data_IF_057240373042
#
_entry.id   IF_057240373042
#
_cell.length_a   1.000
_cell.length_b   1.000
_cell.length_c   1.000
_cell.angle_alpha   90.00
_cell.angle_beta   90.00
_cell.angle_gamma   90.00
#
_symmetry.space_group_name_H-M   'P 1'
#
loop_
_entity.id
_entity.type
_entity.pdbx_description
1 polymer ?
#
# COMPACT_ATOMS: atom_id res chain seq x y z
N UNK A 1 -5.84 -33.07 5.29
CA UNK A 1 -7.16 -32.82 4.44
C UNK A 1 -7.54 -34.25 5.08
N UNK A 2 -8.47 -34.32 6.23
CA UNK A 2 -9.97 -35.11 5.77
C UNK A 2 -10.72 -34.52 5.13
N UNK A 3 -10.87 -35.28 4.45
CA UNK A 3 -12.61 -34.78 3.55
C UNK A 3 -13.64 -35.23 3.99
N UNK A 4 -14.13 -34.52 5.15
CA UNK A 4 -15.52 -34.51 5.57
C UNK A 4 -16.61 -35.07 5.15
N UNK A 5 -16.72 -34.17 3.86
CA UNK A 5 -17.71 -34.03 3.17
C UNK A 5 -17.74 -35.34 2.02
N UNK A 6 -16.35 -36.08 1.87
CA UNK A 6 -16.23 -37.20 1.17
C UNK A 6 -16.69 -38.50 1.86
N UNK A 7 -17.70 -39.36 1.22
CA UNK A 7 -18.06 -40.48 2.26
C UNK A 7 -18.61 -41.84 1.29
N UNK A 8 -18.04 -42.63 0.60
CA UNK A 8 -18.53 -43.85 0.00
C UNK A 8 -19.64 -44.62 0.99
N UNK A 9 -20.62 -43.95 1.94
CA UNK A 9 -21.55 -44.98 2.25
C UNK A 9 -22.32 -44.63 1.28
N UNK A 10 -23.16 -45.18 0.47
CA UNK A 10 -24.16 -45.29 -0.28
C UNK A 10 -23.54 -45.20 -2.00
N UNK A 11 -22.29 -45.40 -1.96
CA UNK A 11 -21.43 -45.79 -3.44
C UNK A 11 -21.87 -46.91 -3.90
N UNK A 12 -22.63 -47.17 -5.15
CA UNK A 12 -22.45 -48.57 -5.81
C UNK A 12 -21.72 -48.72 -7.09
N UNK A 13 -20.46 -47.66 -7.16
CA UNK A 13 -19.79 -47.76 -8.36
C UNK A 13 -18.03 -47.75 -7.90
N UNK A 14 -17.56 -47.95 -9.29
CA UNK A 14 -16.09 -48.56 -9.26
C UNK A 14 -14.86 -47.59 -9.24
N UNK A 15 -14.60 -46.19 -9.83
CA UNK A 15 -13.90 -45.25 -9.39
C UNK A 15 -14.41 -43.69 -9.31
N UNK A 16 -13.53 -43.20 -8.45
CA UNK A 16 -14.17 -41.62 -7.82
C UNK A 16 -12.90 -40.59 -7.94
N UNK A 17 -13.64 -40.06 -8.88
CA UNK A 17 -12.64 -39.04 -10.01
C UNK A 17 -12.60 -37.52 -9.01
N UNK A 18 -11.56 -37.05 -8.26
CA UNK A 18 -11.32 -36.13 -8.25
C UNK A 18 -10.31 -35.17 -8.55
N UNK A 19 -10.70 -33.75 -8.72
CA UNK A 19 -9.54 -32.79 -9.69
C UNK A 19 -9.43 -31.65 -8.77
N UNK A 20 -8.50 -31.98 -8.06
CA UNK A 20 -7.40 -30.61 -7.37
C UNK A 20 -6.89 -29.69 -8.34
N UNK A 21 -7.21 -28.35 -8.15
CA UNK A 21 -6.86 -27.23 -9.30
C UNK A 21 -5.83 -26.69 -8.09
N UNK A 22 -4.47 -26.82 -8.20
CA UNK A 22 -3.67 -26.15 -7.39
C UNK A 22 -3.48 -24.66 -8.02
N UNK A 23 -3.48 -23.97 -6.86
CA UNK A 23 -3.08 -22.10 -7.17
C UNK A 23 -1.59 -22.06 -6.92
N UNK A 24 -0.59 -21.83 -8.44
CA UNK A 24 0.73 -21.17 -8.20
C UNK A 24 0.90 -20.00 -6.83
N UNK A 25 1.77 -20.13 -6.21
CA UNK A 25 2.16 -19.35 -5.12
C UNK A 25 2.24 -18.07 -6.22
N UNK A 26 1.79 -16.93 -5.41
CA UNK A 26 2.09 -15.71 -7.11
C UNK A 26 3.25 -15.23 -6.66
N UNK A 27 4.74 -15.97 -6.98
CA UNK A 27 5.96 -15.26 -7.08
C UNK A 27 5.85 -13.61 -7.53
N UNK A 28 6.39 -12.86 -6.65
CA UNK A 28 7.15 -11.84 -6.90
C UNK A 28 5.64 -10.65 -6.44
N UNK A 29 4.74 -11.12 -5.83
CA UNK A 29 3.45 -10.83 -5.28
C UNK A 29 3.93 -9.16 -4.43
N UNK A 30 3.55 -8.19 -5.09
CA UNK A 30 3.68 -7.04 -4.33
C UNK A 30 3.08 -6.37 -3.28
N UNK A 31 2.80 -6.45 -1.51
CA UNK A 31 2.24 -6.74 -0.94
C UNK A 31 1.87 -5.36 -0.31
N UNK A 32 2.92 -4.23 -0.26
CA UNK A 32 2.80 -3.25 0.59
C UNK A 32 3.60 -2.15 -0.47
N UNK A 33 3.23 -1.00 -0.92
CA UNK A 33 3.62 0.15 -1.70
C UNK A 33 3.20 1.70 -1.15
N UNK A 34 4.47 2.10 -0.58
CA UNK A 34 4.18 3.33 0.50
C UNK A 34 5.51 3.96 -0.12
N UNK A 35 5.21 5.40 0.47
CA UNK A 35 6.47 6.58 -0.08
C UNK A 35 7.28 7.30 1.14
N UNK A 36 8.51 7.77 1.06
CA UNK A 36 8.79 8.47 2.49
C UNK A 36 9.22 9.64 1.31
N UNK A 37 8.92 10.77 2.19
CA UNK A 37 9.32 11.84 1.45
C UNK A 37 10.48 12.94 2.48
N UNK A 38 11.08 13.26 1.76
CA UNK A 38 12.53 14.38 1.79
C UNK A 38 12.40 15.62 2.02
N UNK A 39 13.03 16.55 3.31
CA UNK A 39 13.10 18.43 2.71
C UNK A 39 14.14 18.16 1.55
N UNK A 40 14.15 19.50 1.02
CA UNK A 40 14.92 19.88 -0.32
C UNK A 40 16.29 20.06 0.31
N UNK A 41 17.21 19.29 -0.45
CA UNK A 41 18.84 19.27 -0.14
C UNK A 41 18.51 18.41 0.91
N UNK A 42 17.91 17.25 1.29
CA UNK A 42 17.72 16.08 2.48
C UNK A 42 17.87 14.85 1.91
N UNK A 43 18.68 14.03 2.47
CA UNK A 43 18.25 12.53 2.81
C UNK A 43 18.05 11.79 3.61
N UNK A 44 18.30 12.48 5.24
CA UNK A 44 18.03 12.73 6.78
C UNK A 44 16.31 11.86 6.36
N UNK A 45 16.10 10.99 7.27
CA UNK A 45 14.92 10.72 6.87
C UNK A 45 13.86 11.12 8.07
N UNK A 46 12.63 12.37 7.87
CA UNK A 46 11.76 12.86 8.75
C UNK A 46 11.55 12.21 9.85
N UNK A 47 11.37 12.25 11.02
CA UNK A 47 10.25 12.13 11.96
C UNK A 47 9.16 11.24 11.71
N UNK A 48 8.63 11.69 11.04
CA UNK A 48 6.92 11.25 10.29
C UNK A 48 7.30 10.32 9.54
N UNK A 49 8.06 9.83 9.01
CA UNK A 49 8.27 8.95 8.19
C UNK A 49 9.13 8.07 8.80
N UNK A 50 9.56 7.73 10.46
CA UNK A 50 10.02 6.51 10.99
C UNK A 50 8.54 5.85 10.90
N UNK A 51 7.61 6.19 11.91
CA UNK A 51 6.41 5.24 11.73
C UNK A 51 6.12 4.38 10.53
N UNK A 52 6.42 4.86 9.36
CA UNK A 52 6.26 4.25 8.32
C UNK A 52 7.22 2.99 8.36
N UNK A 53 7.97 3.24 8.18
CA UNK A 53 9.48 2.61 8.23
C UNK A 53 9.20 1.65 9.60
N UNK A 54 9.26 1.48 10.44
CA UNK A 54 8.88 0.93 11.78
C UNK A 54 7.85 0.04 11.44
N UNK A 55 6.59 -0.15 10.83
CA UNK A 55 5.62 -1.02 10.12
C UNK A 55 5.88 -1.74 9.33
N UNK A 56 6.79 -1.28 8.42
CA UNK A 56 7.47 -2.19 7.28
C UNK A 56 8.62 -3.19 7.68
N UNK A 57 9.09 -2.29 9.07
CA UNK A 57 10.43 -3.95 9.41
C UNK A 57 9.22 -4.85 10.44
N UNK A 58 8.29 -4.61 10.94
CA UNK A 58 7.98 -5.28 12.09
C UNK A 58 6.98 -6.39 10.81
N UNK A 59 6.50 -5.81 10.28
CA UNK A 59 5.94 -6.76 8.43
C UNK A 59 7.21 -7.51 7.80
N UNK A 60 7.99 -7.25 7.64
CA UNK A 60 9.69 -7.67 7.54
C UNK A 60 9.93 -9.10 8.40
N UNK A 61 9.56 -9.07 9.89
CA UNK A 61 10.30 -9.81 10.91
C UNK A 61 9.15 -10.56 10.49
N UNK A 62 7.42 -10.87 10.73
CA UNK A 62 6.55 -11.63 10.59
C UNK A 62 6.68 -12.38 9.36
N UNK A 63 6.81 -11.43 8.26
CA UNK A 63 7.10 -12.34 6.80
C UNK A 63 8.63 -12.72 6.35
N UNK A 64 9.24 -13.43 7.01
CA UNK A 64 10.70 -14.07 6.34
C UNK A 64 10.81 -13.84 4.65
N UNK A 65 9.92 -14.11 3.98
CA UNK A 65 10.38 -14.49 2.52
C UNK A 65 10.12 -12.91 1.79
N UNK A 66 9.88 -12.16 2.11
CA UNK A 66 9.56 -10.56 1.81
C UNK A 66 10.94 -9.86 1.46
N UNK A 67 11.21 -8.94 0.64
CA UNK A 67 12.62 -8.74 0.22
C UNK A 67 11.31 -6.91 0.00
N UNK A 68 12.58 -6.11 0.58
CA UNK A 68 12.04 -4.61 -0.08
C UNK A 68 12.68 -3.56 -0.72
N UNK A 69 12.08 -3.51 -1.81
CA UNK A 69 12.65 -2.49 -2.75
C UNK A 69 12.65 -1.14 -2.34
N UNK A 70 13.59 -0.42 -2.42
CA UNK A 70 13.49 1.03 -1.82
C UNK A 70 14.44 2.28 -3.16
N UNK A 71 13.12 2.62 -4.14
CA UNK A 71 13.61 3.08 -4.75
C UNK A 71 13.44 4.57 -5.15
N UNK A 72 14.97 5.22 -4.99
CA UNK A 72 15.03 6.71 -4.40
C UNK A 72 15.41 7.53 -5.59
N UNK A 73 14.37 9.40 -5.40
CA UNK A 73 13.81 10.14 -6.48
C UNK A 73 14.71 11.39 -5.84
N UNK A 74 14.58 12.20 -6.63
CA UNK A 74 14.90 13.34 -6.46
C UNK A 74 14.08 14.70 -7.47
N UNK A 75 14.00 15.61 -6.64
CA UNK A 75 13.45 17.09 -7.65
C UNK A 75 14.06 17.10 -8.88
N UNK A 76 13.96 18.11 -9.95
CA UNK A 76 14.78 18.44 -10.92
C UNK A 76 15.62 19.93 -10.76
N UNK A 77 15.90 20.00 -9.46
CA UNK A 77 16.09 21.33 -9.29
C UNK A 77 18.00 20.58 -8.67
N UNK A 78 18.46 20.76 -9.61
CA UNK A 78 20.03 20.21 -9.44
C UNK A 78 20.98 20.05 -10.62
N UNK A 79 22.05 19.96 -10.50
CA UNK A 79 22.75 18.93 -11.60
C UNK A 79 22.11 17.44 -11.77
N UNK A 80 22.27 17.01 -13.16
CA UNK A 80 21.65 15.30 -12.67
C UNK A 80 22.79 14.69 -12.13
N UNK A 81 23.96 14.42 -12.10
CA UNK A 81 24.99 14.00 -11.29
C UNK A 81 24.66 13.89 -9.78
N UNK A 82 24.37 15.79 -9.38
CA UNK A 82 24.05 15.75 -7.65
C UNK A 82 22.82 15.19 -7.75
N UNK A 83 21.76 15.13 -8.28
CA UNK A 83 20.87 14.61 -8.41
C UNK A 83 21.04 12.72 -8.36
N UNK A 84 21.62 12.54 -8.79
CA UNK A 84 21.93 11.06 -8.80
C UNK A 84 22.24 10.79 -7.27
N UNK A 85 23.82 11.00 -6.98
CA UNK A 85 24.20 10.90 -5.95
C UNK A 85 22.86 11.41 -4.24
N UNK A 86 22.14 11.69 -4.57
CA UNK A 86 21.22 12.70 -3.53
C UNK A 86 20.30 11.36 -3.42
N UNK A 87 19.45 10.78 -4.56
CA UNK A 87 19.03 9.62 -4.32
C UNK A 87 19.72 8.49 -4.18
N UNK A 88 20.88 8.13 -4.09
CA UNK A 88 21.55 7.20 -3.62
C UNK A 88 21.33 7.19 -1.93
N UNK A 89 22.08 8.36 -1.50
CA UNK A 89 22.53 8.43 0.01
C UNK A 89 20.59 8.63 0.36
N UNK A 90 19.35 8.65 -0.13
CA UNK A 90 17.88 8.79 0.17
C UNK A 90 17.81 6.89 0.42
N UNK A 91 17.82 6.60 -0.77
CA UNK A 91 18.50 4.56 -0.62
C UNK A 91 19.06 4.39 0.44
N UNK A 92 20.22 4.59 0.69
CA UNK A 92 20.67 4.00 1.52
C UNK A 92 20.57 4.14 3.06
N UNK A 93 19.93 5.89 3.43
CA UNK A 93 19.59 6.09 4.50
C UNK A 93 18.38 5.08 5.45
N UNK A 94 17.42 5.03 4.07
CA UNK A 94 16.27 3.76 4.55
C UNK A 94 16.81 2.85 4.82
N UNK A 95 17.62 2.14 4.01
CA UNK A 95 18.45 0.59 4.18
C UNK A 95 19.22 0.57 5.76
N UNK A 96 19.67 1.71 5.93
CA UNK A 96 20.80 1.94 7.00
C UNK A 96 19.52 1.67 8.05
N UNK A 97 19.10 2.86 8.41
CA UNK A 97 17.54 3.11 9.38
C UNK A 97 17.10 1.70 9.58
N UNK A 98 16.47 0.84 8.53
CA UNK A 98 15.81 -0.51 8.47
C UNK A 98 16.46 -1.75 9.07
N UNK A 99 17.97 -1.14 8.95
CA UNK A 99 19.10 -2.29 9.32
C UNK A 99 19.57 -2.39 10.76
N UNK A 100 19.35 -0.87 11.41
CA UNK A 100 19.54 -0.41 12.42
C UNK A 100 18.43 -1.52 13.21
N UNK A 101 17.16 -1.17 12.57
CA UNK A 101 15.84 -2.15 13.29
C UNK A 101 16.20 -3.14 13.53
N UNK A 102 17.26 -3.93 13.23
CA UNK A 102 17.51 -5.55 13.28
C UNK A 102 17.27 -5.97 11.80
N UNK A 103 16.94 -5.46 10.58
CA UNK A 103 16.30 -6.10 9.43
C UNK A 103 18.02 -6.56 8.83
N UNK A 104 17.68 -7.52 8.28
CA UNK A 104 18.96 -8.34 7.37
C UNK A 104 19.05 -7.23 5.81
N UNK A 105 19.92 -6.94 5.78
CA UNK A 105 20.11 -6.01 4.77
C UNK A 105 20.22 -6.69 3.09
N UNK A 106 20.05 -7.80 3.39
CA UNK A 106 19.94 -8.99 2.09
C UNK A 106 18.61 -8.54 1.20
N UNK A 107 17.46 -8.64 2.86
CA UNK A 107 16.23 -8.19 2.41
C UNK A 107 15.94 -6.62 2.01
N UNK A 108 16.87 -5.90 1.66
CA UNK A 108 16.55 -4.76 1.47
C UNK A 108 17.82 -4.15 -0.08
N UNK A 109 16.88 -4.28 -0.80
CA UNK A 109 17.29 -3.40 -2.18
C UNK A 109 17.17 -2.52 -2.67
N UNK A 110 18.28 -1.95 -2.53
CA UNK A 110 18.32 0.22 -3.05
C UNK A 110 18.31 0.16 -4.28
N UNK A 111 17.56 1.17 -4.86
CA UNK A 111 17.95 1.75 -6.38
C UNK A 111 17.95 3.17 -6.37
N UNK A 112 18.55 4.04 -7.15
CA UNK A 112 18.02 5.25 -7.33
C UNK A 112 18.14 5.69 -8.73
N UNK A 113 17.81 6.87 -9.04
CA UNK A 113 17.13 7.12 -10.09
C UNK A 113 16.98 8.94 -10.47
N UNK A 114 17.56 9.59 -9.39
CA UNK A 114 18.20 10.92 -9.60
C UNK A 114 16.82 11.83 -9.64
N UNK A 115 16.74 12.88 -10.68
CA UNK A 115 15.91 13.23 -11.45
C UNK A 115 14.74 12.52 -12.72
N UNK A 116 15.12 11.43 -13.12
CA UNK A 116 15.08 10.95 -14.20
C UNK A 116 13.58 10.27 -14.31
N UNK A 117 13.15 10.01 -12.98
CA UNK A 117 11.43 9.55 -12.89
C UNK A 117 10.19 10.06 -11.66
N UNK A 118 10.25 11.95 -12.62
CA UNK A 118 9.53 12.01 -11.59
C UNK A 118 8.22 11.92 -11.86
N UNK A 119 7.16 12.25 -11.26
CA UNK A 119 5.61 11.95 -11.10
C UNK A 119 4.67 13.20 -11.33
N UNK A 120 5.75 14.01 -11.93
CA UNK A 120 5.04 15.34 -12.49
C UNK A 120 5.62 16.35 -13.56
N UNK A 121 4.67 17.18 -14.45
CA UNK A 121 5.41 17.51 -15.18
C UNK A 121 6.86 18.84 -14.68
N UNK A 122 7.32 18.78 -13.87
CA UNK A 122 8.09 19.35 -13.11
C UNK A 122 9.71 19.33 -13.44
N UNK A 123 10.07 19.54 -14.81
CA UNK A 123 11.81 18.93 -15.12
C UNK A 123 11.97 20.52 -15.15
N UNK A 124 13.26 20.37 -15.75
CA UNK A 124 14.11 21.24 -15.86
C UNK A 124 13.61 22.29 -16.46
N UNK A 125 14.24 23.44 -15.90
CA UNK A 125 13.69 24.90 -16.81
C UNK A 125 12.29 25.12 -16.63
N UNK A 126 11.45 24.15 -16.20
CA UNK A 126 9.26 24.53 -16.02
C UNK A 126 9.17 25.43 -14.81
N UNK A 127 8.64 26.19 -14.92
CA UNK A 127 8.40 27.31 -13.43
C UNK A 127 7.25 25.71 -12.73
N UNK A 128 7.50 25.45 -11.68
CA UNK A 128 7.06 24.75 -10.66
C UNK A 128 6.58 25.47 -9.47
N UNK A 129 5.26 25.10 -8.44
CA UNK A 129 4.67 25.17 -7.41
C UNK A 129 5.97 24.33 -6.86
N UNK A 130 6.27 24.50 -4.72
CA UNK A 130 7.24 23.80 -4.51
C UNK A 130 6.30 22.36 -4.16
N UNK A 131 5.02 22.05 -3.96
CA UNK A 131 4.12 20.92 -3.71
C UNK A 131 4.57 19.85 -5.00
N UNK A 132 4.95 20.63 -6.29
CA UNK A 132 4.88 19.47 -6.93
C UNK A 132 6.42 19.15 -7.36
N UNK A 133 7.43 19.41 -6.54
CA UNK A 133 9.12 19.46 -6.36
C UNK A 133 8.95 18.22 -5.24
N UNK A 134 8.20 18.81 -4.20
CA UNK A 134 7.96 17.55 -3.20
C UNK A 134 7.56 16.48 -3.43
N UNK A 135 6.86 16.44 -4.05
CA UNK A 135 6.17 14.85 -4.70
C UNK A 135 7.31 13.82 -4.94
N UNK A 136 8.41 14.63 -6.12
CA UNK A 136 9.40 13.96 -6.75
C UNK A 136 10.58 13.74 -5.66
N UNK A 137 10.64 14.99 -4.41
CA UNK A 137 11.91 13.95 -3.18
C UNK A 137 11.41 12.69 -2.56
N UNK A 138 11.24 11.77 -3.08
CA UNK A 138 10.89 10.54 -2.77
C UNK A 138 11.73 9.36 -2.77
N UNK A 139 11.35 8.50 -1.70
CA UNK A 139 11.48 6.99 -1.96
C UNK A 139 9.99 6.41 -2.00
N UNK A 140 10.46 5.28 -3.29
CA UNK A 140 9.32 3.86 -3.46
C UNK A 140 9.63 3.35 -2.26
N UNK A 141 8.69 2.75 -1.36
CA UNK A 141 9.06 1.51 -1.02
C UNK A 141 7.91 0.51 -1.05
N UNK A 142 8.71 -0.50 -2.15
CA UNK A 142 7.93 -1.58 -2.78
C UNK A 142 8.28 -3.06 -1.94
N UNK A 143 7.30 -3.90 -1.15
CA UNK A 143 7.56 -4.86 -0.18
C UNK A 143 7.10 -5.95 -1.27
N UNK A 144 8.14 -6.35 -1.99
CA UNK A 144 7.77 -8.29 -1.85
C UNK A 144 7.40 -9.32 -1.80
N UNK A 145 6.72 -10.42 -1.92
CA UNK A 145 6.96 -11.64 -1.59
C UNK A 145 7.25 -13.12 -2.53
N UNK A 146 8.55 -13.88 -2.03
CA UNK A 146 8.73 -14.60 -2.88
C UNK A 146 9.43 -14.33 -4.01
N UNK A 147 10.26 -13.17 -3.86
CA UNK A 147 11.04 -13.20 -4.85
C UNK A 147 12.10 -13.61 -5.63
N UNK A 148 12.69 -14.83 -4.98
CA UNK A 148 13.37 -15.91 -5.53
C UNK A 148 12.89 -16.58 -6.21
N UNK A 149 12.87 -16.90 -8.10
CA UNK A 149 12.13 -18.43 -8.14
C UNK A 149 12.56 -19.53 -8.32
N UNK A 150 13.93 -19.61 -8.05
CA UNK A 150 14.96 -20.60 -7.77
C UNK A 150 14.60 -20.74 -6.75
N UNK A 151 14.28 -20.32 -5.25
CA UNK A 151 14.83 -20.78 -4.42
C UNK A 151 13.37 -21.30 -3.80
N UNK A 152 13.59 -22.64 -3.34
CA UNK A 152 12.23 -23.47 -3.08
C UNK A 152 11.96 -23.21 -0.78
N UNK A 153 11.08 -22.13 -1.12
CA UNK A 153 10.30 -21.90 0.40
C UNK A 153 9.78 -23.34 1.31
N UNK A 154 10.27 -23.20 1.98
CA UNK A 154 9.84 -24.44 3.29
C UNK A 154 8.74 -23.65 4.07
N UNK A 155 7.70 -24.86 3.90
CA UNK A 155 6.45 -24.09 4.91
C UNK A 155 6.80 -24.12 5.93
N UNK A 156 6.46 -23.54 6.82
CA UNK A 156 6.50 -23.54 8.46
C UNK A 156 6.28 -24.48 9.32
N UNK A 157 7.38 -24.93 9.90
CA UNK A 157 7.09 -26.06 10.67
C UNK A 157 5.49 -26.16 11.43
N UNK A 158 4.72 -27.58 10.93
CA UNK A 158 2.92 -27.63 11.14
C UNK A 158 2.62 -27.56 10.21
N UNK A 159 2.72 -27.01 8.67
CA UNK A 159 2.09 -26.88 7.66
C UNK A 159 2.40 -28.27 7.51
N UNK A 160 1.31 -29.06 7.20
CA UNK A 160 1.79 -30.89 7.08
C UNK A 160 1.04 -31.11 5.90
N UNK A 161 0.19 -30.05 4.82
CA UNK A 161 -0.21 -30.00 4.31
C UNK A 161 -0.57 -28.61 3.05
N UNK A 162 0.12 -28.40 2.03
CA UNK A 162 -0.78 -27.08 1.27
C UNK A 162 -2.29 -27.32 0.87
N UNK A 163 -2.82 -28.01 0.98
CA UNK A 163 -4.18 -28.76 1.11
C UNK A 163 -4.93 -28.10 2.29
N UNK A 164 -4.30 -27.93 3.14
CA UNK A 164 -4.47 -27.70 4.72
C UNK A 164 -5.02 -26.16 5.08
N UNK A 165 -4.40 -25.29 4.36
CA UNK A 165 -4.80 -24.05 4.21
C UNK A 165 -6.47 -23.67 4.52
N UNK A 166 -7.02 -24.70 4.15
CA UNK A 166 -8.65 -24.13 4.14
C UNK A 166 -9.95 -24.90 5.30
N UNK A 167 -8.93 -25.91 6.28
CA UNK A 167 -10.04 -26.78 6.90
C UNK A 167 -9.51 -26.65 8.49
N UNK A 168 -9.70 -26.11 9.58
CA UNK A 168 -10.07 -26.10 10.85
C UNK A 168 -10.90 -24.94 11.12
N UNK A 169 -12.24 -25.20 11.20
CA UNK A 169 -13.26 -24.41 12.29
C UNK A 169 -12.99 -25.33 13.63
N UNK A 170 -11.38 -24.84 14.23
CA UNK A 170 -11.57 -24.83 15.56
C UNK A 170 -10.01 -24.51 15.89
N UNK A 171 -9.63 -23.49 16.26
CA UNK A 171 -8.61 -22.82 16.83
C UNK A 171 -9.48 -21.71 17.66
N UNK A 172 -9.92 -22.02 19.20
CA UNK A 172 -10.60 -21.27 19.63
C UNK A 172 -9.76 -20.72 20.86
N UNK A 173 -8.21 -20.51 20.25
CA UNK A 173 -7.45 -19.71 21.15
C UNK A 173 -7.42 -18.14 20.64
N UNK A 174 -7.89 -17.47 21.56
CA UNK A 174 -7.97 -16.01 20.87
C UNK A 174 -6.08 -15.69 20.45
N UNK A 175 -6.30 -15.83 19.26
CA UNK A 175 -5.04 -14.90 18.63
C UNK A 175 -5.92 -13.86 18.73
N UNK A 176 -5.64 -13.11 19.45
CA UNK A 176 -5.91 -11.44 19.54
C UNK A 176 -4.53 -10.69 18.57
N UNK A 177 -4.86 -11.31 17.06
CA UNK A 177 -4.04 -10.43 16.16
C UNK A 177 -5.19 -9.55 16.06
N UNK A 178 -5.42 -8.75 16.46
CA UNK A 178 -5.68 -7.29 16.09
C UNK A 178 -4.82 -6.60 14.93
N UNK A 179 -5.13 -7.65 14.07
CA UNK A 179 -4.65 -7.37 12.17
C UNK A 179 -5.76 -6.78 11.42
N UNK A 180 -6.27 -5.90 12.10
CA UNK A 180 -7.13 -4.90 11.21
C UNK A 180 -6.24 -5.08 10.24
N UNK A 181 -6.55 -5.83 8.89
CA UNK A 181 -6.45 -5.31 7.68
C UNK A 181 -6.03 -3.84 7.06
N UNK A 182 -5.21 -3.26 7.30
CA UNK A 182 -5.22 -2.00 7.10
C UNK A 182 -5.09 -1.55 5.73
N UNK A 183 -6.48 -1.16 4.97
CA UNK A 183 -6.93 -0.43 4.06
C UNK A 183 -6.01 0.73 3.61
N UNK A 184 -5.52 0.90 2.21
CA UNK A 184 -4.44 1.67 2.12
C UNK A 184 -5.15 3.04 1.85
N UNK A 185 -4.58 4.30 2.63
CA UNK A 185 -5.00 5.72 2.29
C UNK A 185 -3.91 5.89 0.96
N UNK A 186 -5.49 6.35 -0.04
CA UNK A 186 -5.02 6.92 -0.94
C UNK A 186 -4.69 8.39 -1.23
N UNK A 187 -3.42 8.78 -1.23
CA UNK A 187 -2.76 10.61 -1.23
C UNK A 187 -3.42 11.17 -3.03
N UNK A 188 -3.50 12.47 -2.56
CA UNK A 188 -3.65 13.06 -3.94
C UNK A 188 -3.03 14.44 -3.84
N UNK A 189 -2.31 14.45 -5.34
CA UNK A 189 -1.90 15.94 -5.56
C UNK A 189 -2.84 17.15 -5.24
N UNK A 190 -2.23 18.48 -5.05
CA UNK A 190 -2.75 19.87 -5.05
C UNK A 190 -3.88 19.93 -6.14
N UNK A 191 -4.61 20.31 -5.79
CA UNK A 191 -6.06 20.51 -6.58
C UNK A 191 -6.44 19.33 -7.75
N UNK A 192 -6.21 17.91 -7.67
CA UNK A 192 -6.12 16.95 -7.89
C UNK A 192 -7.22 15.66 -7.63
N UNK A 193 -8.06 14.71 -8.56
CA UNK A 193 -8.37 13.66 -7.96
C UNK A 193 -7.82 12.36 -8.89
N UNK A 194 -6.85 12.85 -9.62
CA UNK A 194 -6.49 11.28 -10.10
C UNK A 194 -5.60 10.35 -9.32
N UNK A 195 -6.29 9.32 -9.91
CA UNK A 195 -5.55 7.90 -8.51
C UNK A 195 -4.17 7.78 -9.39
N UNK A 196 -3.05 8.09 -8.48
CA UNK A 196 -1.89 7.90 -9.26
C UNK A 196 -1.03 6.52 -9.17
N UNK A 197 -0.83 5.74 -10.18
CA UNK A 197 -0.07 4.36 -9.88
C UNK A 197 -0.14 3.71 -9.28
N UNK A 198 1.06 4.08 -8.53
CA UNK A 198 1.19 3.27 -7.03
C UNK A 198 -0.03 2.68 -6.43
N UNK A 199 -0.92 3.62 -6.14
CA UNK A 199 -2.07 3.59 -5.51
C UNK A 199 -3.43 2.68 -6.66
N UNK A 200 -3.20 2.70 -8.00
CA UNK A 200 -3.95 1.05 -8.88
C UNK A 200 -3.02 0.30 -8.38
N UNK A 201 -2.13 -0.51 -8.01
CA UNK A 201 -1.54 -1.67 -7.50
C UNK A 201 -2.09 -1.93 -6.47
N UNK A 202 -2.18 -0.77 -5.26
CA UNK A 202 -2.70 -1.24 -4.14
C UNK A 202 -4.35 -1.67 -4.03
N UNK A 203 -5.25 -0.49 -4.88
CA UNK A 203 -6.61 -0.80 -5.32
C UNK A 203 -6.89 -2.33 -6.35
N UNK A 204 -6.03 -2.77 -6.25
CA UNK A 204 -5.98 -4.33 -7.40
C UNK A 204 -6.22 -5.06 -6.15
N UNK A 205 -5.35 -4.99 -5.26
CA UNK A 205 -5.16 -5.82 -4.18
C UNK A 205 -6.64 -5.68 -3.30
N UNK A 206 -6.95 -4.91 -2.79
CA UNK A 206 -8.22 -4.49 -2.30
C UNK A 206 -9.70 -5.14 -2.91
N UNK A 207 -9.05 -4.55 -4.34
CA UNK A 207 -10.72 -5.55 -5.56
C UNK A 207 -10.65 -7.23 -5.86
N UNK A 208 -8.89 -7.77 -5.38
CA UNK A 208 -8.77 -9.32 -5.38
C UNK A 208 -9.47 -9.70 -3.82
N UNK A 209 -9.19 -8.78 -2.63
CA UNK A 209 -9.50 -9.43 -1.69
C UNK A 209 -11.15 -9.31 -1.69
N UNK A 210 -11.73 -8.48 -2.27
CA UNK A 210 -13.33 -8.25 -2.08
C UNK A 210 -13.76 -9.60 -3.39
N UNK A 211 -13.51 -10.25 -4.47
CA UNK A 211 -13.57 -10.96 -5.38
C UNK A 211 -13.37 -12.19 -4.71
N UNK A 212 -12.12 -12.23 -3.57
CA UNK A 212 -12.04 -13.41 -2.49
C UNK A 212 -13.16 -13.66 -1.30
N UNK A 213 -14.01 -12.37 -0.92
CA UNK A 213 -15.23 -12.83 0.26
C UNK A 213 -16.22 -12.10 -0.39
N UNK A 214 -16.98 -12.64 -1.12
CA UNK A 214 -18.73 -11.98 -1.53
C UNK A 214 -19.36 -10.82 -0.88
N UNK A 215 -18.98 -11.45 0.79
CA UNK A 215 -19.67 -10.61 1.84
C UNK A 215 -18.96 -8.93 2.01
N UNK A 216 -17.98 -8.99 1.80
CA UNK A 216 -16.99 -8.08 2.50
C UNK A 216 -17.76 -6.32 1.67
N UNK A 217 -18.14 -5.62 2.30
CA UNK A 217 -18.30 -3.87 1.77
C UNK A 217 -17.40 -2.98 2.32
N UNK A 218 -16.79 -1.89 1.31
CA UNK A 218 -16.22 -0.75 1.45
C UNK A 218 -17.22 0.44 1.93
N UNK A 219 -16.26 1.00 2.56
CA UNK A 219 -16.78 2.25 2.79
C UNK A 219 -15.54 3.54 2.58
N UNK A 220 -15.63 4.45 1.31
CA UNK A 220 -14.58 5.25 0.76
C UNK A 220 -15.15 6.61 1.30
N UNK A 221 -14.21 7.27 1.82
CA UNK A 221 -14.22 8.89 2.57
C UNK A 221 -12.78 9.61 1.86
N UNK A 222 -13.64 10.53 1.25
CA UNK A 222 -12.91 11.38 0.16
C UNK A 222 -12.64 12.60 1.22
N UNK A 223 -10.79 13.15 1.50
CA UNK A 223 -11.06 14.82 2.41
C UNK A 223 -9.81 15.52 1.56
N UNK A 224 -9.78 16.68 1.52
CA UNK A 224 -9.02 17.86 1.08
C UNK A 224 -8.01 18.34 2.63
N UNK A 225 -7.43 19.18 1.91
CA UNK A 225 -6.54 19.83 2.57
C UNK A 225 -7.74 21.16 2.72
N UNK A 226 -7.53 22.24 3.95
CA UNK A 226 -8.03 23.14 4.50
C UNK A 226 -7.71 24.45 3.32
N UNK A 227 -6.94 24.66 2.57
CA UNK A 227 -6.93 25.72 1.30
C UNK A 227 -7.63 25.89 0.23
N UNK A 228 -8.39 26.77 -0.33
CA UNK A 228 -9.37 26.88 -1.07
C UNK A 228 -11.13 27.00 -0.21
N UNK A 229 -11.72 27.23 -1.24
CA UNK A 229 -13.43 27.71 -0.47
C UNK A 229 -14.06 25.72 0.38
N UNK A 230 -14.60 26.69 1.02
CA UNK A 230 -15.75 25.00 1.64
C UNK A 230 -15.87 24.20 0.14
N UNK A 231 -17.44 25.15 -0.31
CA UNK A 231 -17.45 24.28 -1.62
C UNK A 231 -17.00 23.69 -2.51
N UNK A 232 -15.75 24.04 -2.82
CA UNK A 232 -14.69 24.50 -3.80
C UNK A 232 -14.18 22.46 -3.29
N UNK A 233 -13.45 22.64 -1.85
CA UNK A 233 -13.18 21.33 -0.90
C UNK A 233 -14.39 20.13 -1.01
N UNK A 234 -15.50 20.71 -0.78
CA UNK A 234 -16.51 19.20 -0.71
C UNK A 234 -16.59 18.59 -2.36
N UNK A 235 -16.49 19.59 -3.41
CA UNK A 235 -16.23 18.96 -4.27
C UNK A 235 -15.50 18.13 -5.18
N UNK A 236 -14.21 18.69 -4.63
CA UNK A 236 -12.66 17.81 -4.95
C UNK A 236 -12.29 16.99 -3.99
N UNK A 237 -13.00 16.97 -3.12
CA UNK A 237 -12.97 15.55 -1.88
C UNK A 237 -14.50 14.33 -2.16
N UNK A 238 -15.46 15.03 -3.01
CA UNK A 238 -16.60 13.70 -3.57
C UNK A 238 -15.54 13.42 -4.59
N UNK A 239 -14.99 14.26 -5.52
CA UNK A 239 -14.62 13.51 -7.42
C UNK A 239 -12.96 12.41 -6.73
N UNK A 240 -12.57 12.77 -5.44
CA UNK A 240 -11.45 11.96 -4.70
C UNK A 240 -12.35 10.72 -4.40
N UNK A 241 -12.85 10.75 -3.68
CA UNK A 241 -13.97 9.49 -3.26
C UNK A 241 -14.54 8.56 -4.80
N UNK A 242 -15.39 9.05 -5.77
CA UNK A 242 -15.68 8.71 -7.00
C UNK A 242 -14.62 7.89 -7.40
N UNK A 243 -13.45 8.48 -7.47
CA UNK A 243 -12.35 8.06 -8.43
C UNK A 243 -11.80 6.50 -8.50
N UNK A 244 -12.14 6.52 -7.03
CA UNK A 244 -11.69 5.05 -6.37
C UNK A 244 -12.91 3.82 -6.31
N UNK A 245 -14.09 4.92 -5.73
CA UNK A 245 -14.97 3.92 -6.71
C UNK A 245 -15.26 3.20 -8.23
N UNK A 246 -15.36 4.26 -9.00
CA UNK A 246 -15.19 4.06 -10.40
C UNK A 246 -13.87 3.48 -10.69
N UNK A 247 -13.24 3.20 -10.07
CA UNK A 247 -11.61 2.60 -10.48
C UNK A 247 -12.37 1.05 -9.45
N UNK A 248 -12.53 0.67 -8.62
CA UNK A 248 -12.82 -0.56 -7.67
C UNK A 248 -14.42 -1.51 -8.32
N UNK A 249 -15.11 -0.42 -9.22
CA UNK A 249 -15.96 -0.91 -10.41
C UNK A 249 -15.29 -1.51 -11.27
N UNK A 250 -14.26 -0.50 -11.70
CA UNK A 250 -14.02 -1.21 -13.32
C UNK A 250 -12.94 -2.60 -13.21
N UNK A 251 -12.64 -2.56 -11.93
CA UNK A 251 -11.77 -4.11 -11.62
C UNK A 251 -13.16 -5.32 -11.49
N UNK A 252 -14.49 -4.70 -11.17
CA UNK A 252 -15.56 -6.03 -11.34
C UNK A 252 -16.38 -5.80 -9.72
N UNK A 253 -16.34 -4.89 -8.91
CA UNK A 253 -16.61 -5.12 -7.83
C UNK A 253 -18.23 -4.64 -7.96
N UNK A 254 -18.96 -5.00 -7.44
CA UNK A 254 -20.38 -4.64 -7.35
C UNK A 254 -20.60 -3.17 -6.55
N UNK A 255 -21.60 -2.87 -7.77
CA UNK A 255 -21.51 -0.76 -7.13
C UNK A 255 -22.20 -1.21 -5.34
N UNK A 256 -23.23 -2.15 -5.24
CA UNK A 256 -23.74 -2.55 -3.92
C UNK A 256 -23.08 -3.09 -2.70
N UNK A 257 -21.75 -3.01 -2.79
CA UNK A 257 -20.75 -3.71 -1.80
C UNK A 257 -19.99 -2.20 -1.32
N UNK A 258 -19.94 -0.89 -2.39
CA UNK A 258 -19.13 -0.29 -2.21
C UNK A 258 -19.88 1.31 -1.66
N UNK A 259 -19.76 1.70 -0.73
CA UNK A 259 -20.24 3.64 0.42
C UNK A 259 -19.36 3.95 0.01
N UNK A 260 -19.39 5.43 -0.67
CA UNK A 260 -18.60 6.26 -0.05
C UNK A 260 -19.10 7.76 0.52
N UNK A 261 -18.26 8.26 1.21
CA UNK A 261 -18.68 9.54 1.69
C UNK A 261 -17.63 10.46 1.41
N UNK A 262 -17.75 11.94 1.52
CA UNK A 262 -16.99 12.99 1.22
C UNK A 262 -16.90 14.08 2.67
N UNK A 263 -16.05 14.65 2.51
CA UNK A 263 -15.99 15.84 3.75
C UNK A 263 -15.42 17.11 3.80
N UNK A 264 -14.88 16.89 2.73
CA UNK A 264 -13.70 18.32 2.23
C UNK A 264 -12.76 18.02 3.46
N UNK A 265 -12.31 19.68 3.40
CA UNK A 265 -11.65 19.99 4.76
C UNK A 265 -12.14 19.84 6.23
N UNK A 266 -13.44 19.35 6.38
CA UNK A 266 -13.98 19.66 7.69
C UNK A 266 -13.29 18.08 8.55
N UNK A 267 -13.09 17.41 8.20
CA UNK A 267 -12.00 16.54 9.07
C UNK A 267 -10.18 16.12 8.77
N UNK A 268 -9.85 17.24 8.90
CA UNK A 268 -8.26 16.93 8.67
C UNK A 268 -7.37 16.06 9.34
N UNK A 269 -6.75 15.44 9.20
CA UNK A 269 -5.61 14.98 10.21
C UNK A 269 -5.07 16.13 10.78
N UNK A 270 -4.37 17.09 10.30
CA UNK A 270 -3.56 18.07 10.58
C UNK A 270 -4.60 19.41 10.64
N UNK A 271 -4.63 20.06 11.67
CA UNK A 271 -5.13 21.05 12.17
C UNK A 271 -4.41 21.98 11.59
N UNK A 272 -4.71 22.46 10.49
CA UNK A 272 -4.01 23.49 9.88
C UNK A 272 -4.67 25.17 9.99
N UNK A 273 -5.79 25.16 10.15
CA UNK A 273 -6.43 26.29 10.72
C UNK A 273 -5.85 27.39 11.59
N UNK A 274 -6.07 27.04 12.72
CA UNK A 274 -5.62 27.33 13.55
C UNK A 274 -3.77 27.16 13.78
N UNK A 275 -3.10 25.87 13.18
CA UNK A 275 -1.73 26.39 12.90
C UNK A 275 -1.04 26.58 11.49
N UNK A 276 -0.17 26.77 12.20
CA UNK A 276 1.07 26.65 10.50
C UNK A 276 1.16 25.11 10.05
N UNK A 277 1.37 24.97 8.92
CA UNK A 277 1.04 23.33 8.12
C UNK A 277 2.42 23.59 7.27
N UNK A 278 3.13 22.26 7.03
CA UNK A 278 4.46 22.00 6.32
C UNK A 278 3.44 21.67 5.35
N UNK A 279 3.71 21.71 3.75
CA UNK A 279 3.44 21.23 3.14
C UNK A 279 3.08 19.61 3.10
N UNK A 280 3.77 18.83 3.60
CA UNK A 280 3.89 17.00 3.65
C UNK A 280 2.42 16.90 4.62
N UNK A 281 1.82 18.18 5.82
CA UNK A 281 0.86 18.12 6.68
C UNK A 281 -0.63 18.09 5.60
N UNK A 282 -0.12 19.30 4.68
CA UNK A 282 -0.86 19.80 3.90
C UNK A 282 -1.71 18.24 2.95
N UNK A 283 -0.36 17.61 2.88
CA UNK A 283 -0.60 16.52 1.69
C UNK A 283 -1.34 15.24 2.62
N UNK A 284 -0.62 15.22 4.02
CA UNK A 284 -1.59 14.31 4.55
C UNK A 284 -3.15 13.94 4.41
N UNK A 285 -3.70 15.76 4.73
CA UNK A 285 -4.99 15.88 4.66
C UNK A 285 -5.66 15.34 3.18
N UNK A 286 -4.76 15.46 2.06
CA UNK A 286 -5.59 15.28 0.68
C UNK A 286 -5.73 13.70 0.79
N UNK A 287 -6.09 13.07 1.11
CA UNK A 287 -6.85 12.14 1.63
C UNK A 287 -7.78 11.06 0.86
N UNK A 288 -8.00 9.64 0.51
CA UNK A 288 -9.11 9.02 0.58
C UNK A 288 -8.73 7.85 1.42
N UNK A 289 -9.47 7.54 2.61
CA UNK A 289 -9.60 6.28 3.48
C UNK A 289 -10.81 5.44 3.27
N UNK A 290 -10.14 4.55 3.54
CA UNK A 290 -10.97 3.21 2.93
C UNK A 290 -10.97 2.39 4.46
N UNK A 291 -12.43 1.91 4.16
CA UNK A 291 -12.93 1.24 5.87
C UNK A 291 -13.81 -0.25 5.60
N UNK A 292 -13.53 -1.34 5.83
CA UNK A 292 -14.31 -2.34 5.81
C UNK A 292 -15.76 -2.32 6.12
N UNK A 293 -17.18 -2.02 5.32
CA UNK A 293 -18.67 -1.86 6.82
C UNK A 293 -18.71 -2.73 7.13
N UNK A 294 -18.91 -3.92 6.80
CA UNK A 294 -19.43 -5.27 7.29
C UNK A 294 -17.99 -6.39 8.50
N UNK A 295 -17.94 -5.93 8.90
CA UNK A 295 -16.44 -6.26 10.13
C UNK A 295 -18.05 -6.46 11.62
N UNK A 296 -18.47 -7.35 11.54
CA UNK A 296 -19.10 -7.87 13.23
C UNK A 296 -18.37 -7.49 14.17
N UNK A 297 -18.66 -7.27 15.56
CA UNK A 297 -18.11 -6.69 16.57
C UNK A 297 -17.26 -8.23 16.71
#
# INVERSE_FOLDING_TARGET
MEDKSFSTVGFEGDTLMMTYKLAPIPYNSKMYVDNIYYDFDKSDIRESERQTLNKIAALMVDNPHTVLYVNSHTDSRGANEYNEKLSEKRAESVKEYLTGLGLAADRISTEWFGEERLVNNCGDGVPCAEVNHQMNRRSELILAAFTDQQKQYKLPAGTTDPCDLVLAPTVSEEINVDKSQDLPTLYFDFDKSNIREQHRVELDNVANQMKNNPDLKITIEGHTDQRGNEVYNEYLSEKRAKAVVDYLISKGIESDRIEYAYFGKTRPIHDCNSRSCSNAQHQENRRTTLRWSNKGP
#
